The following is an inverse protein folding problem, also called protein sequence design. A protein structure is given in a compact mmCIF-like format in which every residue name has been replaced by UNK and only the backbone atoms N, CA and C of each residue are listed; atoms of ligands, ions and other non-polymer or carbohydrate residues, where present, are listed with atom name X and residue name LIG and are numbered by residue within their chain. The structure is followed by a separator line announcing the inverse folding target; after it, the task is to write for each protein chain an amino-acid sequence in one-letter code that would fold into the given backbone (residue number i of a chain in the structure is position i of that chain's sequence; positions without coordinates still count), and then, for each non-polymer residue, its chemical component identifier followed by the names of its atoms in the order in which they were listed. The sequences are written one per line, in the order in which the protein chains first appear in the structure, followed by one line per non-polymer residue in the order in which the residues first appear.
data_IF_436156367397
#
_entry.id   IF_436156367397
#
_cell.length_a   1.000
_cell.length_b   1.000
_cell.length_c   1.000
_cell.angle_alpha   90.00
_cell.angle_beta   90.00
_cell.angle_gamma   90.00
#
_symmetry.space_group_name_H-M   'P 1'
#
loop_
_entity.id
_entity.type
_entity.pdbx_description
1 polymer ?
#
# COMPACT_ATOMS: atom_id res chain seq x y z
N UNK A 1 -31.30 3.29 7.91
CA UNK A 1 -31.82 2.22 7.00
C UNK A 1 -31.72 1.32 6.70
N UNK A 2 -30.35 0.49 6.19
CA UNK A 2 -29.72 -0.32 6.05
C UNK A 2 -28.88 -0.55 6.66
N UNK A 3 -28.35 -2.13 6.90
CA UNK A 3 -27.18 -2.68 7.22
C UNK A 3 -26.28 -3.27 5.92
N UNK A 4 -25.08 -2.72 5.37
CA UNK A 4 -24.49 -3.50 4.30
C UNK A 4 -23.36 -4.01 5.16
N UNK A 5 -22.61 -5.23 4.63
CA UNK A 5 -21.89 -6.35 5.07
C UNK A 5 -21.46 -6.74 4.08
N UNK A 6 -20.24 -6.78 3.49
CA UNK A 6 -19.03 -7.24 2.79
C UNK A 6 -18.05 -8.22 3.86
N UNK A 7 -18.53 -9.21 4.12
CA UNK A 7 -17.05 -10.07 5.15
C UNK A 7 -16.98 -11.14 4.27
N UNK A 8 -15.90 -11.27 4.14
CA UNK A 8 -15.13 -12.56 3.80
C UNK A 8 -15.88 -12.62 2.07
N UNK A 9 -14.62 -13.54 1.12
CA UNK A 9 -15.18 -14.53 0.16
C UNK A 9 -15.86 -16.19 0.51
N UNK A 10 -17.21 -16.35 0.52
CA UNK A 10 -17.31 -17.28 0.00
C UNK A 10 -16.91 -17.47 -0.92
N UNK A 11 -15.97 -18.40 -1.56
CA UNK A 11 -15.46 -18.77 -2.69
C UNK A 11 -16.17 -19.80 -3.92
N UNK A 12 -17.44 -19.11 -4.15
CA UNK A 12 -18.32 -19.33 -5.33
C UNK A 12 -17.70 -20.30 -6.54
N UNK A 13 -16.66 -20.41 -6.50
CA UNK A 13 -16.17 -21.12 -7.49
C UNK A 13 -16.75 -21.75 -8.75
N UNK A 14 -17.57 -22.55 -8.36
CA UNK A 14 -18.67 -22.90 -9.13
C UNK A 14 -19.32 -21.66 -10.39
N UNK A 15 -19.09 -20.64 -10.52
CA UNK A 15 -19.67 -19.39 -11.40
C UNK A 15 -18.31 -19.05 -12.17
N UNK A 16 -17.12 -19.70 -12.01
CA UNK A 16 -16.16 -18.58 -12.68
C UNK A 16 -15.88 -17.46 -12.71
N UNK A 17 -16.13 -16.96 -11.93
CA UNK A 17 -15.52 -15.65 -11.85
C UNK A 17 -14.58 -15.74 -11.01
N UNK A 18 -14.17 -14.36 -10.81
CA UNK A 18 -12.91 -14.25 -9.78
C UNK A 18 -13.20 -13.56 -8.80
N UNK A 19 -12.68 -14.35 -7.06
CA UNK A 19 -13.36 -13.98 -6.28
C UNK A 19 -12.88 -12.14 -5.95
N UNK A 20 -12.31 -11.46 -6.68
CA UNK A 20 -11.78 -10.16 -6.65
C UNK A 20 -13.31 -9.43 -7.47
N UNK A 21 -13.16 -10.16 -8.82
CA UNK A 21 -14.62 -9.48 -9.42
C UNK A 21 -16.21 -9.31 -8.67
N UNK A 22 -16.24 -10.71 -7.66
CA UNK A 22 -17.10 -10.60 -7.11
C UNK A 22 -17.45 -9.15 -5.88
N UNK A 23 -16.11 -9.56 -4.83
CA UNK A 23 -15.81 -8.50 -4.38
C UNK A 23 -16.48 -6.92 -4.71
N UNK A 24 -15.42 -6.84 -5.72
CA UNK A 24 -16.03 -5.43 -6.58
C UNK A 24 -16.90 -4.95 -6.75
N UNK A 25 -18.06 -6.25 -7.43
CA UNK A 25 -19.59 -6.41 -7.89
C UNK A 25 -20.39 -5.81 -6.49
N UNK A 26 -19.92 -6.35 -5.34
CA UNK A 26 -20.60 -6.50 -3.66
C UNK A 26 -20.73 -4.98 -3.49
N UNK A 27 -19.25 -4.15 -3.47
CA UNK A 27 -18.19 -3.20 -3.00
C UNK A 27 -19.17 -1.59 -3.90
N UNK A 28 -19.34 -2.24 -4.69
CA UNK A 28 -20.35 -0.96 -5.77
C UNK A 28 -21.29 -1.21 -5.55
N UNK A 29 -22.02 -2.54 -5.01
CA UNK A 29 -23.48 -2.09 -4.35
C UNK A 29 -23.52 -1.31 -3.74
N UNK A 30 -23.06 -1.61 -2.58
CA UNK A 30 -22.91 -1.16 -1.34
C UNK A 30 -22.28 0.69 -1.97
N UNK A 31 -21.44 1.17 -2.33
CA UNK A 31 -20.92 2.29 -2.83
C UNK A 31 -22.07 3.44 -3.41
N UNK A 32 -23.04 3.01 -4.42
CA UNK A 32 -23.92 3.07 -5.27
C UNK A 32 -25.33 3.24 -3.75
N UNK A 33 -25.73 2.37 -3.31
CA UNK A 33 -26.84 2.37 -2.63
C UNK A 33 -27.03 2.76 -1.29
N UNK A 34 -25.69 2.60 -0.60
CA UNK A 34 -25.54 3.44 1.08
C UNK A 34 -26.08 4.76 0.91
N UNK A 35 -26.75 5.28 2.32
CA UNK A 35 -27.19 6.26 2.16
C UNK A 35 -26.11 7.34 3.94
N UNK A 36 -26.47 8.37 4.08
CA UNK A 36 -25.60 8.66 5.45
C UNK A 36 -26.41 7.52 6.63
N UNK A 37 -27.34 7.05 6.08
CA UNK A 37 -28.34 6.85 7.78
C UNK A 37 -27.77 5.32 7.86
N UNK A 38 -27.18 4.71 6.77
CA UNK A 38 -26.66 3.24 6.43
C UNK A 38 -25.32 2.71 7.62
N UNK A 39 -25.25 1.94 7.83
CA UNK A 39 -24.33 0.74 8.35
C UNK A 39 -23.60 0.11 7.32
N UNK A 40 -22.37 0.32 6.98
CA UNK A 40 -21.51 -0.26 6.16
C UNK A 40 -20.70 -1.44 7.23
N UNK A 41 -20.41 -2.37 7.07
CA UNK A 41 -19.22 -2.97 7.42
C UNK A 41 -18.33 -3.99 5.88
N UNK A 42 -17.44 -2.79 6.12
CA UNK A 42 -16.32 -3.92 5.59
C UNK A 42 -14.98 -4.77 5.82
N UNK A 43 -14.85 -5.71 5.45
CA UNK A 43 -14.05 -6.63 5.78
C UNK A 43 -12.83 -7.37 4.55
N UNK A 44 -11.39 -6.68 4.98
CA UNK A 44 -10.10 -7.19 3.88
C UNK A 44 -10.26 -6.90 2.69
N UNK A 45 -10.99 -5.65 2.20
CA UNK A 45 -10.81 -5.15 0.57
C UNK A 45 -10.19 -5.26 0.19
N UNK A 46 -9.86 -5.46 -1.46
CA UNK A 46 -8.74 -5.09 -1.85
C UNK A 46 -7.66 -6.42 -1.87
N UNK A 47 -8.12 -7.36 -0.99
CA UNK A 47 -6.85 -8.66 -0.89
C UNK A 47 -7.17 -9.56 -2.13
N UNK A 48 -8.09 -9.72 -3.24
CA UNK A 48 -7.93 -10.32 -4.15
C UNK A 48 -7.44 -9.98 -5.19
N UNK A 49 -6.00 -8.71 -5.32
CA UNK A 49 -5.58 -7.96 -6.07
C UNK A 49 -3.91 -7.88 -5.83
N UNK A 50 -3.09 -6.97 -6.74
CA UNK A 50 -1.99 -6.73 -5.86
C UNK A 50 -2.02 -6.04 -5.06
N UNK A 51 -1.09 -5.60 -3.94
CA UNK A 51 -0.85 -5.06 -3.13
C UNK A 51 -1.26 -3.74 -3.46
N UNK A 52 -0.70 -2.92 -3.72
CA UNK A 52 -0.76 -1.69 -4.11
C UNK A 52 -2.28 -1.33 -4.80
N UNK A 53 -3.01 -1.88 -5.84
CA UNK A 53 -4.33 -1.83 -6.44
C UNK A 53 -4.94 -2.01 -5.16
N UNK A 54 -5.66 -2.74 -4.52
CA UNK A 54 -5.75 -3.23 -3.37
C UNK A 54 -5.94 -2.12 -2.29
N UNK A 55 -4.87 -1.45 -1.77
CA UNK A 55 -4.69 -0.53 -1.00
C UNK A 55 -5.14 0.67 -1.70
N UNK A 56 -5.03 0.87 -2.99
CA UNK A 56 -5.40 2.37 -3.44
C UNK A 56 -7.12 2.29 -3.68
N UNK A 57 -7.43 1.27 -3.82
CA UNK A 57 -8.83 0.92 -3.75
C UNK A 57 -9.70 1.34 -2.54
N UNK A 58 -9.01 0.42 -1.51
CA UNK A 58 -9.33 0.55 -0.09
C UNK A 58 -9.59 1.71 0.82
N UNK A 59 -8.38 2.51 0.09
CA UNK A 59 -8.14 4.10 0.17
C UNK A 59 -9.24 5.00 -0.16
N UNK A 60 -9.47 4.89 -1.53
CA UNK A 60 -10.57 5.46 -2.30
C UNK A 60 -12.13 5.68 -2.04
N UNK A 61 -11.88 4.00 -1.67
CA UNK A 61 -13.78 3.18 -0.74
C UNK A 61 -13.40 3.99 0.54
N UNK A 62 -12.59 3.87 1.50
CA UNK A 62 -12.81 5.06 2.55
C UNK A 62 -13.09 6.39 2.50
N UNK A 63 -12.41 6.98 1.67
CA UNK A 63 -12.69 8.45 1.25
C UNK A 63 -13.70 9.13 0.72
N UNK A 64 -14.68 7.67 0.21
CA UNK A 64 -16.03 7.80 -0.63
C UNK A 64 -17.04 7.73 0.42
N UNK A 65 -16.80 6.95 1.37
CA UNK A 65 -17.56 6.77 2.25
C UNK A 65 -18.01 7.71 2.94
N UNK A 66 -16.55 8.21 3.61
CA UNK A 66 -16.77 9.30 4.76
C UNK A 66 -17.15 10.87 4.07
N UNK A 67 -16.40 11.18 2.89
CA UNK A 67 -17.11 12.19 2.26
C UNK A 67 -18.22 12.44 1.54
N UNK A 68 -18.69 11.49 0.50
CA UNK A 68 -19.57 11.42 -0.49
C UNK A 68 -21.07 10.92 0.37
N UNK A 69 -20.59 9.59 1.53
CA UNK A 69 -22.10 9.20 1.64
C UNK A 69 -22.12 9.56 2.97
N UNK A 70 -21.32 9.83 4.30
CA UNK A 70 -21.21 10.41 5.08
C UNK A 70 -21.79 9.30 6.52
N UNK A 71 -21.67 7.81 5.91
CA UNK A 71 -22.71 6.30 6.74
C UNK A 71 -21.35 6.20 8.04
N UNK A 72 -22.09 5.14 8.95
CA UNK A 72 -21.16 4.47 10.21
C UNK A 72 -20.93 3.72 8.96
N UNK A 73 -19.29 3.69 9.02
CA UNK A 73 -18.17 2.21 8.32
C UNK A 73 -17.69 1.73 9.54
N UNK A 74 -17.38 0.48 9.76
CA UNK A 74 -16.32 -0.29 10.27
C UNK A 74 -15.70 -1.12 9.25
N UNK A 75 -14.32 -0.69 9.45
CA UNK A 75 -13.65 -1.68 8.41
C UNK A 75 -12.26 -2.34 8.45
N UNK A 76 -12.52 -3.46 8.59
CA UNK A 76 -11.61 -4.41 9.04
C UNK A 76 -10.23 -4.18 7.88
N UNK A 77 -9.18 -4.25 8.32
CA UNK A 77 -8.42 -4.09 7.05
C UNK A 77 -6.48 -4.58 7.63
N UNK A 78 -6.04 -4.87 6.55
CA UNK A 78 -4.26 -5.28 7.16
C UNK A 78 -3.78 -4.41 6.59
N UNK A 79 -4.09 -3.38 5.93
CA UNK A 79 -3.26 -2.62 5.31
C UNK A 79 -3.06 -1.43 6.24
N UNK A 80 -1.64 -1.26 6.86
CA UNK A 80 -1.22 0.01 7.59
C UNK A 80 -1.20 1.31 7.66
N UNK A 81 -0.91 1.67 6.24
CA UNK A 81 -1.13 2.54 5.64
C UNK A 81 -2.57 3.33 5.56
N UNK A 82 -3.81 2.62 5.67
CA UNK A 82 -5.23 3.72 5.79
C UNK A 82 -5.25 3.74 7.33
N UNK A 83 -4.61 3.54 8.27
CA UNK A 83 -4.24 4.55 9.54
C UNK A 83 -3.91 5.55 9.50
N UNK A 84 -2.99 6.30 8.49
CA UNK A 84 -2.80 7.91 8.15
C UNK A 84 -4.81 8.71 7.91
N UNK A 85 -5.55 7.49 7.28
CA UNK A 85 -6.52 8.14 6.94
C UNK A 85 -7.06 9.36 8.23
N UNK A 86 -6.96 8.66 9.35
CA UNK A 86 -7.39 9.49 10.81
C UNK A 86 -6.70 10.45 11.07
N UNK A 87 -5.91 10.96 10.07
CA UNK A 87 -5.04 12.44 10.49
C UNK A 87 -5.29 13.54 9.34
N UNK A 88 -6.02 13.12 7.96
CA UNK A 88 -7.00 13.68 7.26
C UNK A 88 -8.24 13.71 7.24
N UNK A 89 -8.67 12.82 7.71
CA UNK A 89 -10.23 12.74 7.95
C UNK A 89 -11.01 12.72 9.11
N UNK A 90 -11.66 13.99 9.81
CA UNK A 90 -11.78 14.27 10.78
C UNK A 90 -12.79 13.37 11.61
N UNK A 91 -13.82 12.54 11.16
CA UNK A 91 -14.54 11.25 11.38
C UNK A 91 -13.84 10.05 11.43
N UNK A 92 -12.40 9.60 11.24
CA UNK A 92 -11.92 8.43 11.27
C UNK A 92 -11.17 8.42 12.27
N UNK A 93 -11.26 6.98 12.67
CA UNK A 93 -10.86 6.28 14.02
C UNK A 93 -9.71 5.46 13.74
N UNK A 94 -8.67 5.13 13.84
CA UNK A 94 -7.83 3.68 14.42
C UNK A 94 -7.74 2.78 15.69
N UNK A 95 -8.82 1.62 15.47
CA UNK A 95 -8.66 0.89 16.32
C UNK A 95 -7.95 -0.10 15.87
N UNK A 96 -7.43 -1.21 17.12
CA UNK A 96 -6.94 -2.29 16.53
C UNK A 96 -7.19 -3.61 17.97
N UNK A 97 -6.81 -4.95 17.69
CA UNK A 97 -6.82 -5.67 18.90
C UNK A 97 -5.55 -5.80 19.41
N UNK A 98 -6.12 -5.43 21.01
CA UNK A 98 -4.88 -5.56 21.60
C UNK A 98 -4.13 -6.80 21.65
N UNK A 99 -3.11 -6.90 22.09
CA UNK A 99 -1.68 -8.06 21.81
C UNK A 99 -1.07 -7.74 23.13
N UNK A 100 -0.68 -8.70 23.77
CA UNK A 100 0.26 -9.08 25.25
C UNK A 100 1.57 -9.52 24.53
N UNK A 101 2.90 -8.96 24.40
CA UNK A 101 3.72 -9.82 24.00
C UNK A 101 4.43 -10.09 24.98
N UNK A 102 5.22 -11.21 25.90
CA UNK A 102 5.83 -12.03 26.21
C UNK A 102 6.89 -13.05 26.44
N UNK A 103 7.98 -13.01 26.73
CA UNK A 103 9.05 -13.77 26.12
C UNK A 103 8.64 -14.56 25.08
N UNK A 104 8.89 -14.00 23.97
CA UNK A 104 8.78 -13.86 22.44
C UNK A 104 7.35 -14.70 22.07
N UNK A 105 6.54 -14.72 22.75
CA UNK A 105 5.04 -15.40 22.66
C UNK A 105 4.02 -13.93 22.28
N UNK A 106 3.32 -14.03 21.87
CA UNK A 106 1.95 -13.12 21.62
C UNK A 106 0.55 -13.42 21.91
N UNK A 107 -0.03 -13.37 22.57
CA UNK A 107 -1.10 -13.56 23.25
C UNK A 107 -2.24 -12.04 22.30
N UNK A 108 -3.35 -12.89 22.03
CA UNK A 108 -4.03 -11.70 20.99
C UNK A 108 -5.03 -11.32 22.38
N UNK A 109 -5.60 -10.47 23.27
CA UNK A 109 -6.68 -10.29 24.37
C UNK A 109 -7.98 -10.07 23.75
N UNK A 110 -8.11 -10.61 22.48
CA UNK A 110 -9.32 -10.33 22.04
C UNK A 110 -9.88 -9.29 22.34
N UNK A 111 -9.75 -7.85 23.06
CA UNK A 111 -9.95 -6.35 23.07
C UNK A 111 -9.56 -5.82 22.20
N UNK A 112 -10.46 -4.68 21.65
CA UNK A 112 -10.46 -3.72 20.77
C UNK A 112 -9.66 -2.21 21.76
N UNK A 113 -9.00 -1.54 21.29
CA UNK A 113 -8.18 -0.83 21.70
C UNK A 113 -7.67 0.80 19.89
N UNK A 114 -7.95 1.54 21.13
CA UNK A 114 -7.41 2.86 20.32
C UNK A 114 -6.53 3.17 19.85
N UNK A 115 -6.12 3.74 18.45
CA UNK A 115 -4.71 3.85 17.59
C UNK A 115 -4.48 2.67 16.75
N UNK A 116 -3.25 2.91 16.27
CA UNK A 116 -2.98 1.78 14.80
C UNK A 116 -2.53 0.53 15.38
N UNK A 117 -2.25 -0.52 15.26
CA UNK A 117 -1.31 -1.79 15.40
C UNK A 117 0.01 -0.76 14.84
N UNK A 118 1.14 -1.37 15.78
CA UNK A 118 2.68 -0.54 15.22
C UNK A 118 2.95 -1.87 14.27
N UNK A 119 2.74 -2.97 14.83
CA UNK A 119 3.27 -4.30 14.10
C UNK A 119 2.60 -5.58 13.40
N UNK A 120 2.75 -5.95 12.50
CA UNK A 120 2.49 -6.96 12.19
C UNK A 120 2.91 -8.41 12.78
N UNK A 121 1.77 -9.22 12.84
CA UNK A 121 2.24 -10.61 13.71
C UNK A 121 1.68 -11.74 13.44
N UNK A 122 2.18 -11.49 11.53
CA UNK A 122 2.29 -12.93 11.02
C UNK A 122 3.10 -14.26 10.91
N UNK A 123 4.05 -13.66 11.46
CA UNK A 123 5.62 -14.60 11.26
C UNK A 123 4.93 -15.30 12.66
N UNK A 124 4.74 -14.60 14.00
CA UNK A 124 4.73 -14.90 15.20
C UNK A 124 3.48 -16.19 15.19
N UNK A 125 2.00 -15.66 14.21
CA UNK A 125 1.02 -17.06 14.02
C UNK A 125 1.38 -17.83 13.26
N UNK A 126 2.17 -17.65 12.06
CA UNK A 126 2.95 -18.79 11.87
C UNK A 126 3.93 -19.81 12.28
N UNK A 127 4.48 -19.50 13.23
CA UNK A 127 4.93 -20.16 14.48
C UNK A 127 3.80 -20.86 14.87
N UNK A 128 3.14 -20.34 15.53
CA UNK A 128 2.29 -20.93 16.54
C UNK A 128 1.36 -22.06 15.30
N UNK A 129 1.11 -22.07 14.43
CA UNK A 129 0.31 -23.11 13.44
C UNK A 129 1.26 -23.70 13.04
N UNK A 130 2.28 -23.99 13.71
CA UNK A 130 3.33 -25.20 13.25
C UNK A 130 4.40 -24.73 12.41
N UNK A 131 4.44 -23.72 11.48
CA UNK A 131 5.22 -23.50 10.14
C UNK A 131 6.90 -23.88 10.58
N UNK A 132 7.63 -24.67 10.04
CA UNK A 132 8.64 -25.03 10.68
C UNK A 132 9.62 -23.91 11.23
N UNK A 133 10.55 -24.18 11.92
CA UNK A 133 11.33 -22.86 12.71
C UNK A 133 12.16 -22.49 11.71
N UNK A 134 13.40 -22.65 10.61
CA UNK A 134 14.34 -22.25 9.88
C UNK A 134 13.21 -21.51 8.69
N UNK A 135 11.68 -21.80 8.58
CA UNK A 135 11.08 -21.33 7.07
C UNK A 135 10.48 -19.92 8.11
N UNK A 136 10.17 -19.99 9.35
CA UNK A 136 10.16 -18.78 10.42
C UNK A 136 11.21 -17.84 10.53
N UNK A 137 12.35 -18.18 10.73
CA UNK A 137 13.35 -17.50 11.06
C UNK A 137 13.72 -17.37 9.27
N UNK A 138 13.81 -17.73 8.19
CA UNK A 138 13.96 -17.14 7.23
C UNK A 138 12.87 -15.69 6.51
N UNK A 139 11.37 -16.01 7.53
CA UNK A 139 10.77 -15.32 7.03
C UNK A 139 11.10 -13.89 7.96
N UNK A 140 11.73 -14.00 9.06
CA UNK A 140 12.10 -12.79 9.64
C UNK A 140 13.51 -11.84 9.12
N UNK A 141 14.11 -12.93 8.39
CA UNK A 141 15.31 -12.13 7.65
C UNK A 141 14.49 -11.21 6.53
N UNK A 142 13.49 -11.81 5.86
CA UNK A 142 12.61 -11.41 4.48
C UNK A 142 12.52 -10.07 5.20
N UNK A 143 11.47 -10.30 6.29
CA UNK A 143 10.64 -9.11 6.27
C UNK A 143 11.68 -7.55 7.09
N UNK A 144 12.65 -8.03 7.57
CA UNK A 144 14.07 -7.27 8.08
C UNK A 144 14.25 -6.62 7.04
N UNK A 145 14.38 -7.45 5.68
CA UNK A 145 14.98 -6.63 4.40
C UNK A 145 13.95 -5.85 4.03
N UNK A 146 12.80 -5.99 3.59
CA UNK A 146 11.53 -5.15 3.20
C UNK A 146 11.16 -4.22 3.94
N UNK A 147 11.09 -4.24 5.54
CA UNK A 147 10.84 -3.02 6.51
C UNK A 147 12.22 -2.05 5.49
N UNK A 148 13.93 -2.58 5.87
CA UNK A 148 14.50 -1.64 5.32
C UNK A 148 14.20 -0.70 4.42
N UNK A 149 13.75 -1.40 3.43
CA UNK A 149 13.84 -0.76 2.06
C UNK A 149 12.73 0.42 1.58
N UNK A 150 12.04 -0.30 2.68
CA UNK A 150 10.46 -0.03 2.91
C UNK A 150 10.77 2.00 3.70
N UNK A 151 11.81 2.11 4.46
CA UNK A 151 12.00 2.80 5.67
C UNK A 151 12.98 4.42 4.62
N UNK A 152 13.96 3.79 4.04
CA UNK A 152 14.70 4.80 2.92
C UNK A 152 13.76 4.96 2.04
N UNK A 153 12.38 4.47 1.54
CA UNK A 153 11.18 5.27 0.61
C UNK A 153 10.70 6.11 1.72
N UNK A 154 10.21 6.06 2.47
CA UNK A 154 9.28 6.56 3.63
C UNK A 154 9.40 7.90 4.14
N UNK A 155 10.90 8.06 4.16
CA UNK A 155 11.57 9.44 4.61
C UNK A 155 11.08 10.50 3.83
N UNK A 156 10.50 10.40 2.67
CA UNK A 156 9.79 11.39 1.83
C UNK A 156 8.54 11.66 1.97
N UNK A 157 7.48 12.89 1.60
CA UNK A 157 6.50 13.13 1.78
C UNK A 157 5.81 12.63 1.82
N UNK A 158 4.39 12.22 2.76
CA UNK A 158 2.67 12.46 3.03
C UNK A 158 2.10 12.91 1.55
N UNK A 159 1.61 11.40 0.97
CA UNK A 159 0.46 11.26 0.74
C UNK A 159 -0.54 13.09 0.53
N UNK A 160 -0.43 14.25 0.32
CA UNK A 160 -1.44 15.32 -0.06
C UNK A 160 -2.58 14.80 -0.46
N UNK A 161 -3.70 15.35 0.52
CA UNK A 161 -4.98 15.28 0.24
C UNK A 161 -5.17 16.37 -0.62
N UNK A 162 -5.78 16.79 -1.66
CA UNK A 162 -6.05 17.70 -2.76
C UNK A 162 -6.99 18.88 -1.73
N UNK A 163 -6.65 19.60 -1.27
CA UNK A 163 -7.22 20.91 -0.81
C UNK A 163 -8.25 21.55 -2.14
N UNK A 164 -9.36 21.95 -1.28
CA UNK A 164 -10.05 22.38 -2.53
C UNK A 164 -9.88 23.65 -3.86
N UNK A 165 -9.07 24.07 -3.56
CA UNK A 165 -8.58 25.35 -4.85
C UNK A 165 -6.80 24.67 -5.73
N UNK A 166 -7.12 23.64 -6.34
CA UNK A 166 -6.24 23.24 -7.21
C UNK A 166 -6.61 22.82 -8.16
N UNK A 167 -7.51 23.65 -9.38
CA UNK A 167 -8.14 23.39 -10.75
C UNK A 167 -6.82 23.27 -11.84
N UNK A 168 -5.68 22.64 -11.72
CA UNK A 168 -5.50 22.44 -12.75
C UNK A 168 -3.65 21.20 -12.59
N UNK A 169 -4.27 20.34 -13.19
CA UNK A 169 -3.35 19.18 -13.42
C UNK A 169 -2.07 19.01 -13.25
N UNK A 170 -1.94 18.20 -12.64
CA UNK A 170 -0.82 17.03 -12.67
C UNK A 170 -0.29 16.34 -11.57
N UNK A 171 -1.18 15.31 -11.19
CA UNK A 171 -0.96 14.43 -9.98
C UNK A 171 -0.02 13.09 -10.83
N UNK A 172 1.16 13.56 -10.52
CA UNK A 172 2.18 12.38 -10.36
C UNK A 172 2.19 11.80 -9.20
N UNK A 173 1.38 11.11 -8.96
CA UNK A 173 1.71 10.11 -8.09
C UNK A 173 2.82 9.24 -7.88
N UNK A 174 3.99 9.18 -7.75
CA UNK A 174 5.29 8.46 -7.49
C UNK A 174 4.94 7.44 -6.50
N UNK A 175 4.26 6.46 -6.53
CA UNK A 175 3.71 5.02 -6.11
C UNK A 175 4.66 3.80 -6.33
N UNK A 176 6.17 4.64 -6.95
CA UNK A 176 7.31 3.54 -6.63
C UNK A 176 8.64 4.51 -6.14
N UNK A 177 9.00 4.72 -5.57
CA UNK A 177 9.99 5.48 -4.89
C UNK A 177 11.29 4.66 -5.71
N UNK A 178 11.38 4.62 -7.14
CA UNK A 178 12.58 4.61 -8.01
C UNK A 178 13.84 5.11 -7.01
N UNK A 179 14.96 4.10 -6.29
CA UNK A 179 16.02 4.70 -5.53
C UNK A 179 16.34 5.92 -6.71
N UNK A 180 16.69 7.27 -6.02
CA UNK A 180 16.83 8.53 -7.11
C UNK A 180 18.26 8.29 -7.19
N UNK A 181 18.60 8.24 -8.60
CA UNK A 181 19.70 7.90 -9.26
C UNK A 181 20.98 9.07 -9.24
N UNK A 182 21.70 8.61 -8.71
CA UNK A 182 22.71 9.64 -7.96
C UNK A 182 22.84 11.02 -9.27
N UNK A 183 22.70 10.43 -10.34
CA UNK A 183 22.77 11.53 -11.70
C UNK A 183 21.58 12.76 -11.53
N UNK A 184 20.46 12.43 -10.49
CA UNK A 184 19.43 13.04 -10.72
C UNK A 184 19.79 14.42 -9.16
N UNK A 185 20.71 13.89 -8.37
CA UNK A 185 20.99 15.34 -7.72
C UNK A 185 22.21 15.80 -8.39
N UNK A 186 22.84 15.52 -9.18
CA UNK A 186 24.04 15.94 -9.97
C UNK A 186 23.04 17.08 -11.14
N UNK A 187 22.37 16.67 -11.77
CA UNK A 187 21.16 17.38 -12.62
C UNK A 187 20.62 18.72 -11.80
N UNK A 188 20.40 18.34 -10.51
CA UNK A 188 19.54 19.35 -10.02
C UNK A 188 20.67 20.57 -9.68
N UNK A 189 21.78 20.27 -9.22
CA UNK A 189 22.53 21.30 -9.13
C UNK A 189 23.43 21.87 -10.17
N UNK A 190 22.78 21.21 -11.20
CA UNK A 190 23.32 22.18 -12.35
C UNK A 190 22.65 23.94 -12.54
N UNK A 191 23.94 24.27 -12.78
CA UNK A 191 23.57 25.77 -13.18
C UNK A 191 23.81 25.63 -14.85
N UNK A 192 22.13 25.42 -15.24
CA UNK A 192 22.72 25.82 -16.73
C UNK A 192 22.52 26.56 -17.68
N UNK A 193 22.62 27.78 -16.90
CA UNK A 193 22.95 29.43 -17.56
C UNK A 193 24.88 30.14 -17.68
N UNK A 194 25.18 29.04 -16.52
CA UNK A 194 26.40 29.06 -16.05
C UNK A 194 27.48 28.34 -17.44
N UNK A 195 26.65 27.22 -18.19
CA UNK A 195 27.85 25.87 -18.83
C UNK A 195 27.62 26.44 -20.35
N UNK A 196 28.72 26.49 -21.02
CA UNK A 196 29.00 26.73 -22.56
C UNK A 196 28.34 25.64 -23.18
N UNK A 197 27.96 25.56 -24.40
CA UNK A 197 27.33 24.10 -25.28
C UNK A 197 27.92 23.11 -25.04
N UNK A 198 29.54 23.34 -24.89
CA UNK A 198 30.45 22.19 -24.69
C UNK A 198 30.25 21.10 -23.71
N UNK A 199 30.09 21.98 -22.17
CA UNK A 199 29.90 21.87 -21.06
C UNK A 199 28.52 20.79 -20.84
N UNK A 200 27.68 21.28 -21.50
CA UNK A 200 26.40 20.70 -21.30
C UNK A 200 26.47 19.01 -22.20
N UNK A 201 27.33 18.98 -23.63
CA UNK A 201 27.36 18.33 -24.31
C UNK A 201 28.10 16.88 -23.51
N UNK A 202 29.26 17.63 -23.06
CA UNK A 202 29.99 16.73 -22.27
C UNK A 202 29.46 15.95 -21.06
N UNK A 203 28.39 16.60 -20.28
CA UNK A 203 27.54 16.35 -19.04
C UNK A 203 26.82 15.30 -19.50
N UNK A 204 26.29 15.79 -20.67
CA UNK A 204 25.00 14.70 -21.22
C UNK A 204 25.35 13.28 -21.93
N UNK A 205 26.59 13.26 -22.13
CA UNK A 205 27.80 12.10 -22.25
C UNK A 205 28.05 11.02 -21.03
N UNK A 206 29.26 12.01 -20.02
CA UNK A 206 28.97 11.30 -19.01
C UNK A 206 27.72 10.24 -18.38
N UNK A 207 26.45 11.28 -18.33
CA UNK A 207 25.27 11.15 -17.54
C UNK A 207 25.04 9.46 -19.03
N UNK A 208 24.85 10.21 -19.28
CA UNK A 208 24.65 8.40 -20.63
C UNK A 208 25.52 6.93 -20.16
N UNK A 209 26.83 7.56 -19.98
CA UNK A 209 27.68 6.44 -19.36
C UNK A 209 27.42 6.18 -18.42
N UNK A 210 26.99 6.94 -17.16
CA UNK A 210 26.76 6.56 -16.03
C UNK A 210 25.53 5.67 -16.21
N UNK A 211 24.65 5.82 -16.89
CA UNK A 211 23.38 4.74 -17.37
C UNK A 211 23.45 3.80 -17.90
N UNK A 212 24.44 3.54 -18.73
CA UNK A 212 24.57 2.37 -19.21
C UNK A 212 24.98 1.33 -18.34
N UNK A 213 26.16 1.82 -17.38
CA UNK A 213 27.20 1.13 -16.58
C UNK A 213 26.23 0.41 -15.42
N UNK A 214 24.88 1.49 -14.91
CA UNK A 214 24.29 0.72 -13.82
C UNK A 214 22.83 0.02 -14.25
N UNK A 215 22.94 -0.06 -15.08
CA UNK A 215 21.60 -1.10 -16.32
C UNK A 215 22.17 -2.52 -15.98
N UNK A 216 22.04 -3.46 -15.12
CA UNK A 216 22.08 -4.96 -14.82
C UNK A 216 21.85 -5.84 -15.98
N UNK A 217 22.70 -5.62 -16.89
CA UNK A 217 22.15 -6.94 -18.05
C UNK A 217 21.77 -8.03 -17.59
N UNK A 218 20.22 -7.82 -18.31
CA UNK A 218 19.68 -9.14 -18.83
C UNK A 218 19.89 -9.81 -19.95
N UNK A 219 20.42 -10.91 -19.60
CA UNK A 219 20.67 -12.07 -20.20
C UNK A 219 19.30 -12.95 -20.77
N UNK A 220 18.97 -12.20 -21.26
CA UNK A 220 17.59 -13.28 -22.08
C UNK A 220 18.23 -14.72 -22.69
N UNK A 221 17.85 -15.37 -22.05
CA UNK A 221 18.25 -16.61 -22.26
C UNK A 221 17.64 -17.79 -23.38
N UNK A 222 17.83 -17.55 -24.88
CA UNK A 222 16.81 -18.00 -25.82
C UNK A 222 16.42 -19.37 -25.62
N UNK A 223 14.83 -20.10 -26.13
CA UNK A 223 14.32 -21.04 -25.19
C UNK A 223 14.95 -22.34 -26.11
N UNK A 224 15.10 -23.28 -25.42
CA UNK A 224 15.40 -24.84 -25.59
C UNK A 224 14.50 -24.76 -26.47
N UNK A 225 14.63 -24.89 -27.74
CA UNK A 225 13.92 -26.26 -28.68
C UNK A 225 13.98 -27.45 -28.26
N UNK A 226 12.98 -28.22 -28.04
CA UNK A 226 12.71 -29.72 -28.37
C UNK A 226 11.03 -29.89 -27.88
#
# INVERSE_FOLDING_TARGET
DRVFARVGASDELSRGQSTFMVEMVETARILNTATSRSLVILDEIGRGTSTYDGLSLAWAITEHLHEQIGCRTLFATHYHELTQLSESLPRVSNLNVAVKEWDDEVVFLHRIVKGGADKSYGIHVARLAGIPAEVNERAKDVLSQLEADHRDAFDRPTIQTPGPDTANGQYQMTLFGFADHPLLDEVQKLDVNAMTPMDAMNFLSDAQQKLKNDTPSKQISPPHQA
#
